data_IF_952249084724
#
_entry.id   IF_952249084724
#
_cell.length_a   1.000
_cell.length_b   1.000
_cell.length_c   1.000
_cell.angle_alpha   90.00
_cell.angle_beta   90.00
_cell.angle_gamma   90.00
#
_symmetry.space_group_name_H-M   'P 1'
#
loop_
_entity.id
_entity.type
_entity.pdbx_description
1 polymer ?
#
# COMPACT_ATOMS: atom_id res chain seq x y z
N UNK A 1 21.05 -21.78 -25.73
CA UNK A 1 21.77 -20.98 -24.42
C UNK A 1 20.17 -20.90 -23.69
N UNK A 2 20.81 -21.32 -22.33
CA UNK A 2 19.81 -21.40 -21.37
C UNK A 2 19.02 -20.17 -21.20
N UNK A 3 17.82 -19.85 -21.32
CA UNK A 3 17.13 -18.85 -20.91
C UNK A 3 17.35 -18.85 -19.27
N UNK A 4 18.23 -17.42 -18.97
CA UNK A 4 18.80 -17.57 -17.16
C UNK A 4 16.74 -16.51 -16.49
N UNK A 5 15.84 -17.31 -16.10
CA UNK A 5 14.55 -16.69 -16.02
C UNK A 5 14.93 -15.84 -14.61
N UNK A 6 14.72 -14.45 -14.44
CA UNK A 6 14.60 -13.94 -13.50
C UNK A 6 13.36 -14.45 -12.64
N UNK A 7 13.23 -15.00 -11.86
CA UNK A 7 12.46 -16.18 -10.73
C UNK A 7 11.50 -14.81 -10.59
N UNK A 8 12.29 -13.70 -9.82
CA UNK A 8 11.27 -12.60 -9.13
C UNK A 8 10.50 -11.75 -10.01
N UNK A 9 10.80 -11.86 -11.23
CA UNK A 9 10.33 -10.89 -12.29
C UNK A 9 8.87 -11.95 -12.71
N UNK A 10 9.11 -13.24 -13.03
CA UNK A 10 8.48 -14.16 -13.11
C UNK A 10 7.53 -14.02 -12.14
N UNK A 11 7.60 -14.28 -11.11
CA UNK A 11 6.81 -14.06 -9.81
C UNK A 11 5.86 -13.32 -10.13
N UNK A 12 6.81 -11.88 -9.78
CA UNK A 12 5.87 -11.15 -10.16
C UNK A 12 4.57 -10.76 -11.14
N UNK A 13 5.43 -10.81 -12.76
CA UNK A 13 4.27 -11.01 -13.71
C UNK A 13 3.17 -12.23 -13.53
N UNK A 14 3.10 -13.39 -12.70
CA UNK A 14 2.06 -14.44 -12.53
C UNK A 14 1.43 -13.69 -11.63
N UNK A 15 1.47 -13.09 -10.34
CA UNK A 15 0.82 -12.48 -9.34
C UNK A 15 -0.41 -11.22 -10.45
N UNK A 16 0.85 -10.44 -11.05
CA UNK A 16 0.06 -9.52 -11.65
C UNK A 16 -1.01 -9.85 -12.55
N UNK A 17 -0.63 -10.87 -13.24
CA UNK A 17 -1.60 -11.69 -14.04
C UNK A 17 -3.03 -11.71 -14.02
N UNK A 18 -3.12 -11.82 -12.33
CA UNK A 18 -3.92 -12.45 -12.06
C UNK A 18 -5.14 -11.64 -11.41
N UNK A 19 -4.47 -10.01 -11.12
CA UNK A 19 -5.21 -8.96 -10.17
C UNK A 19 -6.13 -8.69 -10.77
N UNK A 20 -6.94 -8.72 -12.18
CA UNK A 20 -8.25 -8.35 -11.97
C UNK A 20 -9.12 -9.63 -11.92
N UNK A 21 -8.67 -10.81 -12.19
CA UNK A 21 -9.36 -12.11 -11.54
C UNK A 21 -9.52 -12.25 -10.29
N UNK A 22 -8.46 -11.36 -9.33
CA UNK A 22 -8.81 -11.34 -8.30
C UNK A 22 -9.88 -10.08 -7.59
N UNK A 23 -10.43 -9.11 -8.38
CA UNK A 23 -10.92 -8.12 -8.32
C UNK A 23 -12.24 -8.69 -8.63
N UNK A 24 -12.67 -9.91 -9.42
CA UNK A 24 -13.82 -9.99 -10.04
C UNK A 24 -14.59 -11.37 -9.12
N UNK A 25 -13.45 -12.26 -8.64
CA UNK A 25 -13.61 -13.69 -7.72
C UNK A 25 -13.25 -13.51 -6.30
N UNK A 26 -12.81 -12.16 -5.41
CA UNK A 26 -12.03 -12.28 -4.34
C UNK A 26 -11.15 -13.20 -3.88
N UNK A 27 -10.55 -12.81 -3.16
CA UNK A 27 -9.02 -14.35 -3.12
C UNK A 27 -9.81 -15.03 -2.66
N UNK A 28 -11.27 -15.04 -1.64
CA UNK A 28 -11.17 -17.03 -1.14
C UNK A 28 -12.06 -17.59 -2.28
N UNK A 29 -12.77 -17.36 -3.51
CA UNK A 29 -12.76 -18.21 -4.26
C UNK A 29 -11.80 -18.26 -5.48
N UNK A 30 -10.83 -17.64 -5.65
CA UNK A 30 -9.77 -17.54 -6.47
C UNK A 30 -9.35 -19.41 -6.28
N UNK A 31 -9.09 -19.90 -7.27
CA UNK A 31 -8.62 -20.70 -7.69
C UNK A 31 -7.43 -21.34 -8.18
N UNK A 32 -6.22 -22.23 -8.01
CA UNK A 32 -5.28 -22.54 -8.72
C UNK A 32 -5.34 -22.81 -10.17
N UNK A 33 -6.49 -23.39 -10.35
CA UNK A 33 -7.36 -23.63 -11.43
C UNK A 33 -6.75 -21.97 -12.47
N UNK A 34 -7.85 -21.63 -11.84
CA UNK A 34 -8.13 -20.40 -12.61
C UNK A 34 -6.73 -19.14 -12.81
N UNK A 35 -5.89 -19.02 -11.27
CA UNK A 35 -4.25 -18.61 -11.68
C UNK A 35 -3.56 -19.07 -13.01
N UNK A 36 -3.46 -20.63 -13.06
CA UNK A 36 -2.66 -21.32 -14.17
C UNK A 36 -2.82 -20.84 -14.92
N UNK A 37 -4.16 -20.82 -15.52
CA UNK A 37 -5.39 -20.24 -16.67
C UNK A 37 -4.89 -19.06 -17.37
N UNK A 38 -5.33 -18.23 -16.49
CA UNK A 38 -4.84 -16.68 -16.54
C UNK A 38 -3.55 -16.49 -16.17
N UNK A 39 -2.46 -16.95 -15.93
CA UNK A 39 -1.42 -16.75 -16.23
C UNK A 39 -0.26 -17.66 -17.43
N UNK A 40 -1.30 -18.12 -17.92
CA UNK A 40 -0.62 -19.30 -18.65
C UNK A 40 0.46 -20.31 -18.45
N UNK A 41 0.32 -20.67 -16.99
CA UNK A 41 1.13 -21.31 -17.03
C UNK A 41 0.94 -23.56 -16.55
N UNK A 42 1.68 -24.26 -16.25
CA UNK A 42 0.89 -24.99 -15.59
C UNK A 42 1.59 -25.09 -14.35
N UNK A 43 0.86 -26.26 -13.70
CA UNK A 43 -0.31 -26.69 -11.98
C UNK A 43 1.13 -26.76 -11.72
N UNK A 44 2.28 -28.09 -12.32
CA UNK A 44 3.16 -27.76 -11.59
C UNK A 44 4.43 -26.68 -11.36
N UNK A 45 4.32 -25.70 -12.39
CA UNK A 45 5.31 -24.29 -12.19
C UNK A 45 4.48 -23.36 -11.16
N UNK A 46 3.11 -23.56 -11.04
CA UNK A 46 2.86 -22.22 -10.27
C UNK A 46 3.26 -22.20 -8.70
N UNK A 47 3.93 -23.80 -8.34
CA UNK A 47 4.38 -24.01 -6.90
C UNK A 47 6.17 -24.16 -7.02
N UNK A 48 6.44 -23.93 -7.72
CA UNK A 48 7.79 -22.85 -8.16
C UNK A 48 7.86 -21.69 -7.46
N UNK A 49 6.75 -20.82 -7.84
CA UNK A 49 6.55 -19.62 -7.17
C UNK A 49 6.05 -19.18 -5.96
N UNK A 50 4.78 -20.16 -5.89
CA UNK A 50 3.82 -20.05 -4.69
C UNK A 50 3.32 -20.72 -3.89
N UNK A 51 3.74 -20.99 -2.65
CA UNK A 51 3.23 -21.65 -2.01
C UNK A 51 1.96 -21.91 -1.68
N UNK A 52 0.95 -20.96 -1.45
CA UNK A 52 -0.60 -20.49 -1.18
C UNK A 52 -0.86 -19.36 -1.97
N UNK A 53 -2.20 -19.31 -1.85
CA UNK A 53 -2.64 -17.76 -2.69
C UNK A 53 -2.66 -16.93 -2.07
N UNK A 54 -2.45 -17.07 -0.89
CA UNK A 54 -2.03 -15.43 0.07
C UNK A 54 -0.40 -14.77 -0.54
N UNK A 55 0.28 -16.17 -0.76
CA UNK A 55 1.28 -15.44 -1.24
C UNK A 55 1.35 -14.60 -2.59
N UNK A 56 0.38 -14.99 -4.06
CA UNK A 56 0.02 -14.18 -4.90
C UNK A 56 -0.39 -12.81 -4.64
N UNK A 57 -1.20 -12.76 -3.63
CA UNK A 57 -1.66 -11.52 -2.87
C UNK A 57 -0.56 -10.63 -2.44
N UNK A 58 0.12 -11.43 -1.50
CA UNK A 58 1.04 -10.31 -0.82
C UNK A 58 2.07 -10.27 -2.39
N UNK A 59 2.50 -10.68 -3.20
CA UNK A 59 3.04 -10.24 -4.60
C UNK A 59 3.08 -8.96 -4.66
N UNK A 60 0.94 -9.00 -5.28
CA UNK A 60 0.27 -7.78 -5.83
C UNK A 60 0.73 -6.83 -4.81
N UNK A 61 0.43 -6.63 -3.47
CA UNK A 61 0.39 -5.04 -2.19
C UNK A 61 2.08 -4.90 -2.55
N UNK A 62 2.96 -5.73 -2.02
CA UNK A 62 4.40 -5.62 -2.22
C UNK A 62 4.74 -5.00 -4.12
N UNK A 63 4.06 -5.44 -4.78
CA UNK A 63 4.22 -4.49 -6.13
C UNK A 63 3.76 -2.72 -5.88
N UNK A 64 2.67 -2.91 -5.58
CA UNK A 64 1.93 -1.77 -5.35
C UNK A 64 2.32 -0.59 -4.40
N UNK A 65 3.01 -1.14 -3.16
CA UNK A 65 3.96 -0.70 -2.31
C UNK A 65 5.23 -0.26 -3.33
N UNK A 66 5.96 -1.00 -4.34
CA UNK A 66 7.24 -0.57 -5.04
C UNK A 66 6.71 0.52 -5.79
N UNK A 67 5.74 0.48 -6.45
CA UNK A 67 5.17 1.43 -7.62
C UNK A 67 4.38 2.68 -6.74
N UNK A 68 4.39 2.74 -5.89
CA UNK A 68 3.79 4.25 -5.00
C UNK A 68 5.30 4.58 -4.12
N UNK A 69 6.50 3.59 -3.57
CA UNK A 69 7.28 4.47 -3.63
C UNK A 69 8.21 5.21 -4.55
N UNK A 70 8.28 4.48 -5.98
CA UNK A 70 8.75 5.16 -7.33
C UNK A 70 7.89 6.26 -7.42
N UNK A 71 6.58 6.43 -7.12
CA UNK A 71 5.53 7.53 -7.72
C UNK A 71 6.21 8.41 -6.71
N UNK A 72 6.61 8.68 -5.28
CA UNK A 72 6.40 9.15 -4.38
C UNK A 72 7.87 10.07 -4.58
N UNK A 73 9.18 9.38 -5.11
CA UNK A 73 10.58 10.12 -5.02
C UNK A 73 10.02 10.78 -6.44
N UNK A 74 9.22 10.30 -7.28
CA UNK A 74 9.27 11.36 -8.87
C UNK A 74 8.18 12.63 -8.78
N UNK A 75 7.65 12.51 -7.59
CA UNK A 75 6.86 13.81 -7.18
C UNK A 75 7.09 14.88 -6.06
N UNK A 76 8.47 14.32 -6.00
CA UNK A 76 10.06 14.70 -5.00
C UNK A 76 10.43 15.82 -5.92
N UNK A 77 10.94 16.88 -5.37
CA UNK A 77 11.80 18.24 -5.93
C UNK A 77 12.59 18.73 -4.81
N UNK A 78 14.10 19.75 -4.81
CA UNK A 78 14.01 20.59 -3.88
C UNK A 78 12.90 21.90 -3.12
N UNK A 79 12.16 22.08 -3.52
CA UNK A 79 10.84 22.78 -3.22
C UNK A 79 9.98 22.05 -2.31
N UNK A 80 9.44 21.12 -2.94
CA UNK A 80 8.30 20.26 -1.65
C UNK A 80 8.81 20.16 -0.54
N UNK A 81 8.03 20.96 0.24
CA UNK A 81 7.73 21.11 1.60
C UNK A 81 7.63 19.59 2.22
N UNK A 82 7.48 19.76 3.92
CA UNK A 82 7.22 18.60 4.16
C UNK A 82 5.79 18.08 4.19
N UNK A 83 4.85 19.04 4.35
CA UNK A 83 3.41 19.18 4.15
C UNK A 83 3.24 17.96 2.68
N UNK A 84 4.07 18.62 1.53
CA UNK A 84 3.35 18.47 0.67
C UNK A 84 3.81 16.70 -0.10
N UNK A 85 5.04 16.51 0.83
CA UNK A 85 5.41 15.45 0.79
C UNK A 85 4.31 14.32 1.49
N UNK A 86 4.24 14.72 3.04
CA UNK A 86 2.97 14.15 3.53
C UNK A 86 1.72 13.57 2.80
N UNK A 87 1.18 14.87 2.25
CA UNK A 87 0.18 14.95 1.24
C UNK A 87 0.07 14.11 0.01
N UNK A 88 1.37 13.90 -0.30
CA UNK A 88 1.48 13.09 -1.56
C UNK A 88 1.90 11.21 -1.06
N UNK A 89 2.51 11.30 0.18
CA UNK A 89 2.31 9.91 0.38
C UNK A 89 1.06 9.03 0.74
N UNK A 90 0.00 10.12 1.45
CA UNK A 90 -1.26 10.04 1.60
C UNK A 90 -2.30 9.89 0.04
N UNK A 91 -1.29 10.19 -0.81
CA UNK A 91 -2.23 9.92 -2.44
C UNK A 91 -3.16 8.70 -2.65
N UNK A 92 -2.83 7.39 -1.94
CA UNK A 92 -3.46 6.48 -1.96
C UNK A 92 -4.71 6.78 -1.34
N UNK A 93 -5.04 7.50 -0.26
CA UNK A 93 -6.63 8.09 0.50
C UNK A 93 -7.12 8.91 -0.40
N UNK A 94 -6.36 9.93 -0.61
CA UNK A 94 -6.80 11.36 -1.54
C UNK A 94 -7.08 11.41 -2.83
N UNK A 95 -6.47 10.24 -4.04
CA UNK A 95 -6.67 10.10 -5.01
C UNK A 95 -7.78 9.79 -5.41
N UNK A 96 -8.72 10.06 -6.65
CA UNK A 96 -10.17 9.81 -7.25
C UNK A 96 -9.93 9.37 -8.41
N UNK A 97 -8.19 9.31 -9.47
CA UNK A 97 -7.84 8.48 -10.54
C UNK A 97 -8.66 6.96 -10.23
N UNK A 98 -9.22 6.84 -11.52
CA UNK A 98 -9.45 5.06 -11.85
C UNK A 98 -8.41 3.84 -11.06
N UNK A 99 -7.48 3.85 -11.30
CA UNK A 99 -5.94 3.59 -11.10
C UNK A 99 -6.15 3.24 -9.39
N UNK A 100 -5.91 4.72 -8.29
CA UNK A 100 -6.33 4.52 -7.11
C UNK A 100 -7.03 4.01 -6.61
N UNK A 101 -9.00 3.96 -7.18
CA UNK A 101 -9.94 3.53 -7.24
C UNK A 101 -9.69 1.79 -6.81
N UNK A 102 -9.06 0.89 -8.01
CA UNK A 102 -8.85 -0.28 -8.61
C UNK A 102 -7.69 -1.18 -7.26
N UNK A 103 -6.68 0.15 -6.98
CA UNK A 103 -5.61 -0.21 -5.99
C UNK A 103 -6.07 -0.28 -4.73
N UNK A 104 -7.23 0.34 -4.03
CA UNK A 104 -8.45 0.48 -3.04
C UNK A 104 -8.93 -0.41 -3.29
N UNK A 105 -9.22 -1.10 -4.12
CA UNK A 105 -10.24 -2.18 -4.15
C UNK A 105 -9.69 -3.44 -3.97
N UNK A 106 -8.13 -3.81 -4.34
CA UNK A 106 -7.30 -4.71 -4.25
C UNK A 106 -6.95 -4.87 -2.87
N UNK A 107 -6.64 -3.66 -2.58
CA UNK A 107 -6.07 -2.91 -0.91
C UNK A 107 -7.21 -3.93 0.19
N UNK A 108 -8.82 -3.73 -0.59
CA UNK A 108 -9.96 -3.90 0.36
C UNK A 108 -10.08 -5.42 0.71
N UNK A 109 -9.88 -6.36 -0.47
CA UNK A 109 -9.92 -7.88 -0.68
C UNK A 109 -8.57 -8.33 0.24
N UNK A 110 -7.83 -7.57 0.29
CA UNK A 110 -6.54 -8.13 1.11
C UNK A 110 -6.74 -7.68 2.45
N UNK A 111 -7.65 -6.73 2.94
CA UNK A 111 -8.07 -6.46 4.07
C UNK A 111 -9.10 -7.42 4.82
N UNK A 112 -9.34 -7.88 3.78
CA UNK A 112 -11.10 -8.73 4.41
C UNK A 112 -10.65 -10.26 4.78
N UNK A 113 -9.52 -10.76 3.96
CA UNK A 113 -8.81 -11.87 4.15
C UNK A 113 -7.82 -11.86 5.50
N UNK A 114 -7.06 -10.64 5.34
CA UNK A 114 -6.42 -10.51 6.59
C UNK A 114 -6.86 -10.77 8.05
N UNK A 115 -8.52 -9.77 8.21
CA UNK A 115 -9.24 -10.32 9.49
C UNK A 115 -9.56 -11.50 9.24
N UNK A 116 -9.57 -12.80 8.78
CA UNK A 116 -10.40 -14.06 8.58
C UNK A 116 -9.68 -14.88 8.46
N UNK A 117 -8.35 -15.15 8.05
CA UNK A 117 -7.14 -15.68 8.04
C UNK A 117 -6.11 -16.51 9.40
N UNK A 118 -6.80 -17.26 9.47
CA UNK A 118 -5.69 -18.06 10.63
C UNK A 118 -3.87 -18.39 10.01
N UNK A 119 -3.65 -18.16 8.85
CA UNK A 119 -2.09 -17.91 8.13
C UNK A 119 -1.38 -16.93 9.45
N UNK A 120 -0.39 -17.16 10.09
CA UNK A 120 0.55 -16.37 10.77
C UNK A 120 1.24 -15.64 9.79
N UNK A 121 1.43 -16.29 8.57
CA UNK A 121 2.05 -15.16 7.17
C UNK A 121 1.61 -13.65 6.97
N UNK A 122 0.49 -14.01 6.97
CA UNK A 122 -0.72 -12.90 7.21
C UNK A 122 -0.28 -11.85 7.73
N UNK A 123 0.09 -12.05 9.27
CA UNK A 123 0.10 -11.19 10.58
C UNK A 123 1.73 -10.68 10.11
N UNK A 124 3.23 -11.81 9.48
CA UNK A 124 3.90 -11.02 9.51
C UNK A 124 4.45 -10.08 8.50
N UNK A 125 3.46 -10.58 6.99
CA UNK A 125 3.44 -9.91 5.91
C UNK A 125 2.55 -8.06 6.31
N UNK A 126 2.21 -8.27 7.31
CA UNK A 126 1.21 -6.83 7.75
C UNK A 126 2.27 -5.82 7.97
N UNK A 127 3.52 -6.44 9.20
CA UNK A 127 4.24 -5.93 10.12
C UNK A 127 4.97 -5.10 8.93
N UNK A 128 5.73 -6.41 8.20
CA UNK A 128 6.67 -5.82 6.91
C UNK A 128 6.21 -4.77 6.37
N UNK A 129 4.69 -4.77 5.48
CA UNK A 129 4.27 -3.06 4.70
C UNK A 129 4.28 -2.40 5.74
N UNK A 130 3.48 -2.75 7.47
CA UNK A 130 3.21 -1.27 8.13
C UNK A 130 4.92 -0.99 8.58
N UNK A 131 5.67 -1.79 8.80
CA UNK A 131 7.16 -0.85 8.99
C UNK A 131 8.07 0.20 7.34
N UNK A 132 7.52 -0.60 6.67
CA UNK A 132 7.89 -0.05 5.38
C UNK A 132 7.57 1.11 5.22
N UNK A 133 6.46 1.41 5.09
CA UNK A 133 5.07 3.05 5.00
C UNK A 133 5.51 3.33 6.51
N UNK A 134 6.17 3.00 7.68
CA UNK A 134 6.31 3.68 8.74
C UNK A 134 7.54 4.46 8.57
N UNK A 135 8.70 3.35 7.70
CA UNK A 135 9.71 4.36 7.59
C UNK A 135 9.97 5.02 6.68
N UNK A 136 9.32 5.22 5.60
CA UNK A 136 8.67 5.98 4.46
C UNK A 136 8.39 7.38 5.55
N UNK A 137 7.53 7.70 6.12
CA UNK A 137 6.82 8.59 6.70
C UNK A 137 7.53 9.07 7.52
N UNK A 138 8.33 8.31 8.28
CA UNK A 138 9.22 8.83 9.69
C UNK A 138 9.74 9.60 8.96
N UNK A 139 10.73 8.70 7.60
CA UNK A 139 11.98 9.78 7.14
C UNK A 139 11.15 11.45 6.77
N UNK A 140 10.08 11.38 6.18
CA UNK A 140 9.72 12.62 5.71
C UNK A 140 9.30 13.62 6.95
N UNK A 141 9.06 12.94 8.13
CA UNK A 141 8.53 13.81 9.43
C UNK A 141 9.80 13.88 9.98
N UNK A 142 10.90 13.41 9.81
CA UNK A 142 12.48 13.30 10.33
C UNK A 142 13.09 14.48 9.41
N UNK A 143 12.73 14.60 8.59
CA UNK A 143 13.57 15.73 7.36
C UNK A 143 13.21 16.97 7.62
N UNK A 144 11.52 17.28 7.75
CA UNK A 144 11.01 18.24 8.53
C UNK A 144 11.08 18.95 9.90
N UNK A 145 11.47 17.89 10.68
CA UNK A 145 11.92 18.17 12.00
C UNK A 145 13.39 18.70 12.22
N UNK A 146 14.57 18.44 10.55
CA UNK A 146 15.70 18.87 10.81
C UNK A 146 15.53 20.29 10.30
N UNK A 147 14.98 20.23 9.36
CA UNK A 147 14.38 21.65 8.59
C UNK A 147 14.11 22.90 9.59
N UNK A 148 13.75 22.60 10.61
CA UNK A 148 12.94 23.39 11.87
C UNK A 148 11.38 23.75 11.27
N UNK A 149 10.95 22.76 10.08
CA UNK A 149 9.59 23.01 9.62
C UNK A 149 8.71 22.49 10.72
N UNK A 150 9.22 21.47 11.88
CA UNK A 150 8.49 20.74 12.30
C UNK A 150 8.76 20.76 13.94
N UNK A 151 7.78 20.74 14.62
CA UNK A 151 8.24 20.10 16.15
C UNK A 151 8.68 18.82 16.13
N UNK A 152 9.72 18.72 17.30
CA UNK A 152 10.50 17.57 17.53
C UNK A 152 9.68 16.28 18.35
N UNK A 153 8.35 16.50 18.33
CA UNK A 153 7.36 16.02 18.93
C UNK A 153 6.50 15.21 17.67
N UNK A 154 6.70 15.88 16.52
CA UNK A 154 6.49 15.19 15.93
C UNK A 154 6.19 13.83 15.26
N UNK A 155 7.82 13.29 15.28
CA UNK A 155 7.58 12.03 14.93
C UNK A 155 6.88 10.93 15.71
N UNK A 156 6.21 11.38 16.84
CA UNK A 156 5.47 10.78 17.69
C UNK A 156 4.22 10.20 17.47
N UNK A 157 3.52 10.99 16.57
CA UNK A 157 2.46 10.41 15.48
C UNK A 157 2.24 10.18 14.24
N UNK A 158 3.75 9.59 13.81
CA UNK A 158 3.88 8.77 13.18
C UNK A 158 2.85 7.30 12.66
N UNK A 159 2.73 6.83 13.94
CA UNK A 159 2.47 5.67 14.12
C UNK A 159 0.89 5.96 14.16
N UNK A 160 0.14 7.26 14.99
CA UNK A 160 -1.49 7.37 14.65
C UNK A 160 -1.61 7.87 12.98
N UNK A 161 -1.02 8.69 12.42
CA UNK A 161 -1.14 8.85 11.07
C UNK A 161 -1.31 7.81 10.26
N UNK A 162 -0.09 6.94 10.22
CA UNK A 162 -0.62 5.36 9.92
C UNK A 162 -2.19 4.66 9.97
N UNK A 163 -2.46 4.72 11.29
CA UNK A 163 -3.78 3.99 11.84
C UNK A 163 -5.09 4.98 11.37
N UNK A 164 -4.73 6.29 11.19
CA UNK A 164 -5.80 6.77 10.44
C UNK A 164 -6.08 7.23 9.23
N UNK A 165 -5.24 6.79 8.71
CA UNK A 165 -5.06 6.19 6.74
C UNK A 165 -6.41 5.46 6.52
N UNK A 166 -5.97 4.03 7.84
CA UNK A 166 -6.69 2.88 7.34
C UNK A 166 -8.13 3.20 7.93
N UNK A 167 -8.28 3.80 8.81
CA UNK A 167 -9.52 4.01 9.70
C UNK A 167 -10.14 4.99 8.77
N UNK A 168 -10.01 5.85 7.82
CA UNK A 168 -10.79 6.82 6.80
C UNK A 168 -11.03 5.82 5.88
N UNK A 169 -9.92 4.94 5.10
CA UNK A 169 -10.53 3.63 4.21
C UNK A 169 -11.61 3.18 4.55
N UNK A 170 -11.92 2.87 5.50
CA UNK A 170 -13.03 1.83 6.24
C UNK A 170 -13.81 2.79 6.47
N UNK A 171 -13.94 3.99 6.75
CA UNK A 171 -15.76 5.01 6.87
C UNK A 171 -15.36 4.71 5.14
N UNK A 172 -14.83 5.10 4.03
CA UNK A 172 -14.73 5.01 2.85
C UNK A 172 -15.70 3.85 2.44
N UNK A 173 -15.37 2.83 2.68
CA UNK A 173 -16.06 1.39 2.06
C UNK A 173 -16.93 0.85 2.78
N UNK A 174 -17.42 1.29 4.65
CA UNK A 174 -18.63 0.73 4.85
C UNK A 174 -19.81 1.83 5.06
N UNK A 175 -19.18 3.47 4.68
CA UNK A 175 -20.08 4.08 4.81
C UNK A 175 -20.64 5.05 3.55
N UNK A 176 -19.80 4.16 2.37
CA UNK A 176 -19.52 5.43 1.21
C UNK A 176 -19.07 6.84 1.47
N UNK A 177 -18.81 7.06 2.83
CA UNK A 177 -18.54 8.52 2.68
C UNK A 177 -17.29 9.24 1.52
N UNK A 178 -17.48 10.27 1.33
CA UNK A 178 -16.59 11.09 0.86
C UNK A 178 -15.63 11.61 1.49
N UNK A 179 -13.99 11.10 1.74
CA UNK A 179 -13.11 11.15 2.87
C UNK A 179 -12.04 12.36 2.77
N UNK A 180 -11.87 12.86 1.18
CA UNK A 180 -11.36 13.48 0.84
C UNK A 180 -10.89 15.12 1.75
N UNK A 181 -11.83 15.28 1.55
CA UNK A 181 -11.97 16.66 2.08
C UNK A 181 -11.96 16.84 3.54
N UNK A 182 -12.06 16.18 4.16
CA UNK A 182 -12.19 15.87 6.03
C UNK A 182 -10.91 15.18 6.05
N UNK A 183 -10.20 14.37 5.39
CA UNK A 183 -8.71 14.14 5.16
C UNK A 183 -7.77 15.33 4.99
N UNK A 184 -8.14 15.84 4.33
CA UNK A 184 -7.02 16.99 4.31
C UNK A 184 -7.29 17.96 5.18
N UNK A 185 -8.66 18.96 5.52
CA UNK A 185 -8.41 19.27 7.23
C UNK A 185 -8.09 18.84 8.21
N UNK A 186 -7.80 17.42 8.06
CA UNK A 186 -7.63 16.51 9.46
C UNK A 186 -5.87 17.14 9.25
N UNK A 187 -5.51 17.02 8.47
CA UNK A 187 -3.86 16.97 8.19
C UNK A 187 -3.82 18.05 8.18
N UNK A 188 -4.03 19.41 7.45
CA UNK A 188 -4.09 20.86 7.77
C UNK A 188 -4.00 20.86 8.88
N UNK A 189 -4.86 20.95 9.94
CA UNK A 189 -5.19 20.64 11.15
C UNK A 189 -4.22 20.30 12.22
N UNK A 190 -3.64 19.08 11.80
CA UNK A 190 -2.78 18.50 12.70
C UNK A 190 -0.87 19.09 12.19
N UNK A 191 -0.94 19.74 10.94
CA UNK A 191 0.14 20.14 10.36
C UNK A 191 0.46 21.97 11.46
N UNK A 192 -0.60 22.31 11.17
CA UNK A 192 -0.46 23.57 12.16
C UNK A 192 -0.08 23.44 13.41
N UNK A 193 -0.51 22.40 14.13
CA UNK A 193 -0.35 21.74 16.16
C UNK A 193 1.18 21.37 16.00
N UNK A 194 1.62 20.60 14.51
CA UNK A 194 2.46 20.52 14.95
C UNK A 194 4.18 21.09 14.18
N UNK A 195 3.54 22.79 13.44
CA UNK A 195 4.60 23.38 12.74
C UNK A 195 5.39 23.91 14.09
N UNK A 196 6.67 24.50 13.94
CA UNK A 196 7.81 24.78 14.88
C UNK A 196 7.30 26.38 14.81
N UNK A 197 7.31 26.92 16.06
CA UNK A 197 7.06 28.85 16.01
C UNK A 197 8.27 29.30 15.58
N UNK A 198 8.12 30.50 14.87
CA UNK A 198 9.70 30.65 14.65
C UNK A 198 10.43 31.74 15.59
#
# INVERSE_FOLDING_TARGET
>A
MPIIVDKDKKRRDIALSVRELLLEKGIKNLSITDIVKKAGISRGSIYDYFETKEDIVFEIIMNDLRDFQKTLVKKFNKNTSTKEKVLYFFDFVLSETEKSVQERNVYKEYLSVSFTSKNEKMAVFNKECSFLLKNILSSMIQEGINKNELKDNSIKLVNGLLALEKGFLVLLWTEKKEIKKEFIEFLDTLFELMKKDK
#
